data_IF_358915788827
#
_entry.id   IF_358915788827
#
_cell.length_a   1.000
_cell.length_b   1.000
_cell.length_c   1.000
_cell.angle_alpha   90.00
_cell.angle_beta   90.00
_cell.angle_gamma   90.00
#
_symmetry.space_group_name_H-M   'P 1'
#
loop_
_entity.id
_entity.type
_entity.pdbx_description
1 polymer ?
#
# COMPACT_ATOMS: atom_id res chain seq x y z
N UNK A 1 -20.25 -6.06 -11.13
CA UNK A 1 -18.66 -4.45 -10.98
C UNK A 1 -19.19 -3.72 -12.35
N UNK A 2 -19.07 -2.62 -11.87
CA UNK A 2 -19.50 -1.65 -12.67
C UNK A 2 -17.49 -0.51 -11.74
N UNK A 3 -17.68 0.61 -13.13
CA UNK A 3 -17.14 1.28 -13.20
C UNK A 3 -18.22 3.05 -12.33
N UNK A 4 -18.88 2.97 -12.59
CA UNK A 4 -19.73 4.17 -11.99
C UNK A 4 -19.65 3.81 -10.25
N UNK A 5 -19.61 4.59 -9.59
CA UNK A 5 -19.68 4.16 -7.92
C UNK A 5 -20.74 4.62 -7.33
N UNK A 6 -22.16 5.66 -8.58
CA UNK A 6 -23.23 5.78 -8.23
C UNK A 6 -24.09 4.67 -8.64
N UNK A 7 -24.06 3.66 -9.62
CA UNK A 7 -24.76 2.67 -10.17
C UNK A 7 -24.39 0.86 -8.91
N UNK A 8 -23.43 1.30 -7.98
CA UNK A 8 -23.54 0.16 -6.66
C UNK A 8 -24.76 0.46 -6.18
N UNK A 9 -25.34 -0.57 -5.69
CA UNK A 9 -26.61 -0.85 -5.02
C UNK A 9 -25.84 -0.80 -3.62
N UNK A 10 -27.09 0.20 -3.04
CA UNK A 10 -26.54 0.72 -1.93
C UNK A 10 -25.75 -0.26 -0.42
N UNK A 11 -26.68 -1.85 -0.76
CA UNK A 11 -26.39 -2.87 -0.09
C UNK A 11 -25.06 -3.53 -0.09
N UNK A 12 -24.51 -3.01 -1.34
CA UNK A 12 -22.89 -3.16 -1.79
C UNK A 12 -22.11 -1.94 -2.10
N UNK A 13 -22.32 -1.03 -1.53
CA UNK A 13 -21.52 -0.15 -0.96
C UNK A 13 -20.84 0.16 0.31
N UNK A 14 -19.25 0.26 -0.36
CA UNK A 14 -18.60 0.50 0.97
C UNK A 14 -19.08 1.57 1.62
N UNK A 15 -18.94 1.40 3.21
CA UNK A 15 -19.37 2.36 4.00
C UNK A 15 -18.06 3.30 5.04
N UNK A 16 -18.10 4.46 5.35
CA UNK A 16 -17.16 5.02 5.88
C UNK A 16 -17.81 5.12 7.50
N UNK A 17 -16.83 4.33 8.19
CA UNK A 17 -16.80 3.99 9.43
C UNK A 17 -16.38 5.44 10.35
N UNK A 18 -15.63 5.97 10.18
CA UNK A 18 -14.75 6.60 10.56
C UNK A 18 -13.31 7.29 9.67
N UNK A 19 -13.19 8.70 10.16
CA UNK A 19 -12.03 8.92 9.24
C UNK A 19 -11.11 10.00 10.42
N UNK A 20 -9.99 10.20 10.25
CA UNK A 20 -9.11 11.42 10.73
C UNK A 20 -9.46 12.72 10.28
N UNK A 21 -9.30 13.33 11.19
CA UNK A 21 -9.00 15.12 10.96
C UNK A 21 -8.66 15.67 10.10
N UNK A 22 -9.18 16.26 8.59
CA UNK A 22 -8.76 16.95 7.76
C UNK A 22 -8.59 15.77 6.17
N UNK A 23 -8.63 14.74 6.75
CA UNK A 23 -9.44 13.52 5.66
C UNK A 23 -10.34 13.42 5.29
N UNK A 24 -9.97 13.74 3.70
CA UNK A 24 -11.61 13.44 3.05
C UNK A 24 -11.78 12.22 2.90
N UNK A 25 -12.99 11.60 2.80
CA UNK A 25 -13.54 9.69 2.42
C UNK A 25 -14.58 10.28 1.32
N UNK A 26 -14.12 9.74 0.64
CA UNK A 26 -15.65 9.31 -1.43
C UNK A 26 -15.64 8.65 -1.80
N UNK A 27 -16.69 8.40 -2.75
CA UNK A 27 -16.50 7.21 -3.66
C UNK A 27 -15.93 7.69 -4.75
N UNK A 28 -14.85 6.29 -5.65
CA UNK A 28 -14.02 5.74 -6.36
C UNK A 28 -14.74 5.19 -7.34
N UNK A 29 -14.25 5.52 -8.94
CA UNK A 29 -14.96 4.76 -9.94
C UNK A 29 -13.62 5.15 -11.25
N UNK A 30 -14.16 4.08 -12.32
CA UNK A 30 -12.76 4.44 -13.08
C UNK A 30 -11.63 3.15 -13.26
N UNK A 31 -11.49 2.43 -12.37
CA UNK A 31 -10.65 0.75 -12.43
C UNK A 31 -11.43 0.27 -11.68
N UNK A 32 -12.94 -0.13 -11.49
CA UNK A 32 -13.72 -0.68 -10.49
C UNK A 32 -14.48 0.60 -10.00
N UNK A 33 -15.28 0.36 -8.76
CA UNK A 33 -15.69 1.07 -7.73
C UNK A 33 -15.84 1.41 -6.52
N UNK A 34 -15.45 2.10 -5.70
CA UNK A 34 -15.50 1.37 -4.19
C UNK A 34 -15.41 3.36 -3.35
N UNK A 35 -14.98 2.90 -2.27
CA UNK A 35 -14.82 4.12 -1.44
C UNK A 35 -13.09 4.58 -1.42
N UNK A 36 -12.74 5.76 -1.08
CA UNK A 36 -11.93 6.05 -1.11
C UNK A 36 -11.46 7.65 -0.32
N UNK A 37 -10.26 7.51 0.54
CA UNK A 37 -9.79 8.30 1.41
C UNK A 37 -8.63 8.85 1.24
N UNK A 38 -8.23 10.10 1.23
CA UNK A 38 -7.16 11.17 1.30
C UNK A 38 -6.77 12.28 2.52
N UNK A 39 -5.74 12.55 2.52
CA UNK A 39 -4.87 13.36 3.46
C UNK A 39 -4.01 14.17 2.53
N UNK A 40 -4.19 15.53 2.62
CA UNK A 40 -3.56 16.34 1.96
C UNK A 40 -2.34 16.40 3.01
N UNK A 41 -1.14 15.84 2.57
CA UNK A 41 -0.11 15.99 3.95
C UNK A 41 1.17 16.69 3.35
N UNK A 42 1.91 17.97 3.81
CA UNK A 42 3.06 17.69 2.74
C UNK A 42 4.30 16.97 3.10
N UNK A 43 4.49 15.63 2.72
CA UNK A 43 5.61 14.88 3.27
C UNK A 43 6.93 15.21 1.83
N UNK A 44 7.76 14.88 2.57
CA UNK A 44 8.95 15.65 2.29
C UNK A 44 10.09 14.22 1.56
N UNK A 45 10.55 14.60 0.58
CA UNK A 45 11.45 13.41 0.08
C UNK A 45 12.83 13.01 1.14
N UNK A 46 12.97 11.67 1.11
CA UNK A 46 14.20 11.57 2.15
C UNK A 46 13.46 10.96 3.39
N UNK A 47 12.45 11.40 3.80
CA UNK A 47 11.96 11.38 5.17
C UNK A 47 10.96 9.87 5.11
N UNK A 48 11.17 9.59 6.38
CA UNK A 48 10.71 7.85 7.09
C UNK A 48 9.01 8.29 7.55
N UNK A 49 8.06 7.78 6.59
CA UNK A 49 6.68 7.45 7.18
C UNK A 49 6.70 6.11 7.56
N UNK A 50 5.00 6.57 8.19
CA UNK A 50 4.85 4.91 8.55
C UNK A 50 3.01 4.85 8.09
N UNK A 51 3.16 3.37 7.59
CA UNK A 51 1.82 3.03 7.58
C UNK A 51 1.20 1.98 8.09
N UNK A 52 0.36 1.64 8.84
CA UNK A 52 -0.54 0.53 9.29
C UNK A 52 -1.70 0.58 8.79
N UNK A 53 -1.97 -1.02 8.90
CA UNK A 53 -3.63 -1.21 7.81
C UNK A 53 -3.97 -2.43 8.87
N UNK A 54 -4.97 -2.76 9.32
CA UNK A 54 -5.78 -3.20 10.35
C UNK A 54 -7.15 -4.12 9.30
N UNK A 55 -7.11 -5.13 8.92
CA UNK A 55 -8.38 -5.82 8.01
C UNK A 55 -9.03 -6.78 9.31
N UNK A 56 -10.68 -6.48 9.48
CA UNK A 56 -10.69 -7.61 10.28
C UNK A 56 -12.11 -7.76 9.71
N UNK A 57 -12.69 -9.37 9.78
CA UNK A 57 -13.87 -9.63 9.50
C UNK A 57 -14.75 -9.39 10.82
N UNK A 58 -15.99 -9.22 10.38
CA UNK A 58 -17.57 -8.99 11.38
C UNK A 58 -18.54 -10.33 11.03
N UNK A 59 -18.71 -10.28 12.29
CA UNK A 59 -20.19 -11.76 11.81
C UNK A 59 -21.47 -11.31 10.82
N UNK A 60 -21.48 -10.15 10.14
CA UNK A 60 -21.90 -9.56 9.31
C UNK A 60 -21.82 -10.02 8.09
N UNK A 61 -20.83 -10.85 7.81
CA UNK A 61 -20.32 -10.82 6.69
C UNK A 61 -19.79 -10.01 6.16
N UNK A 62 -19.28 -8.74 6.62
CA UNK A 62 -18.25 -8.01 6.18
C UNK A 62 -17.00 -7.50 6.79
N UNK A 63 -16.36 -6.75 6.31
CA UNK A 63 -14.71 -6.93 6.40
C UNK A 63 -14.38 -5.21 6.73
N UNK A 64 -14.15 -4.66 8.25
CA UNK A 64 -13.72 -3.75 8.17
C UNK A 64 -12.14 -3.52 7.84
N UNK A 65 -12.40 -2.75 7.34
CA UNK A 65 -10.54 -2.03 6.74
C UNK A 65 -9.90 -0.46 7.67
N UNK A 66 -9.36 -0.60 8.08
CA UNK A 66 -8.98 0.58 8.96
C UNK A 66 -7.51 1.08 8.57
N UNK A 67 -6.93 2.26 7.97
CA UNK A 67 -5.31 2.64 7.87
C UNK A 67 -5.41 3.70 8.73
N UNK A 68 -4.02 3.87 9.32
CA UNK A 68 -3.50 4.60 9.84
C UNK A 68 -1.71 5.27 8.82
N UNK A 69 -1.65 6.94 9.59
CA UNK A 69 -0.32 7.25 8.47
C UNK A 69 0.29 8.01 9.53
N UNK A 70 1.35 7.95 9.66
CA UNK A 70 2.63 8.73 10.37
C UNK A 70 3.65 9.11 10.16
N UNK A 71 3.96 10.57 10.28
CA UNK A 71 5.64 10.79 10.78
C UNK A 71 6.17 9.96 11.76
N UNK A 72 7.08 9.59 11.40
CA UNK A 72 8.53 8.69 11.93
C UNK A 72 8.81 8.84 13.44
N UNK A 73 9.73 10.43 13.03
CA UNK A 73 10.43 10.94 13.29
C UNK A 73 9.73 12.23 14.37
N UNK A 74 8.50 12.69 14.01
CA UNK A 74 7.67 13.26 15.06
C UNK A 74 7.18 12.35 15.92
N UNK A 75 7.12 10.90 15.81
CA UNK A 75 6.06 9.93 16.33
C UNK A 75 4.58 10.00 16.51
N UNK A 76 4.74 10.47 15.20
CA UNK A 76 2.90 10.85 14.90
C UNK A 76 2.03 9.49 14.31
N UNK A 77 1.03 9.53 15.05
CA UNK A 77 -0.39 8.68 14.26
C UNK A 77 -1.24 9.40 14.03
N UNK A 78 -1.90 9.82 12.98
CA UNK A 78 -3.24 9.47 12.46
C UNK A 78 -3.98 8.70 12.12
N UNK A 79 -5.27 8.32 11.97
CA UNK A 79 -6.18 7.35 11.13
C UNK A 79 -6.39 8.53 9.69
N UNK A 80 -6.46 7.39 8.70
CA UNK A 80 -7.04 7.91 7.33
C UNK A 80 -8.18 7.67 7.41
N UNK A 81 -8.70 6.07 7.28
CA UNK A 81 -10.19 6.22 7.10
C UNK A 81 -10.24 4.81 8.11
N UNK A 82 -11.49 4.19 8.63
CA UNK A 82 -12.04 2.93 8.62
C UNK A 82 -13.10 2.95 7.81
N UNK A 83 -13.13 2.15 6.75
CA UNK A 83 -14.16 1.41 5.58
C UNK A 83 -14.35 -0.33 6.30
N UNK A 84 -16.23 -0.08 5.93
CA UNK A 84 -16.81 -1.50 5.81
C UNK A 84 -16.91 -1.71 4.63
N UNK A 85 -16.37 -3.04 4.01
CA UNK A 85 -16.68 -3.29 2.76
C UNK A 85 -17.92 -4.60 2.99
N UNK A 86 -18.99 -4.82 2.13
CA UNK A 86 -19.93 -5.52 2.12
C UNK A 86 -19.60 -6.70 1.74
N UNK A 87 -20.41 -8.37 1.78
CA UNK A 87 -20.12 -8.93 1.33
C UNK A 87 -18.91 -9.88 1.41
N UNK A 88 -17.89 -9.94 2.14
CA UNK A 88 -16.29 -10.15 2.25
C UNK A 88 -16.13 -10.18 3.65
N UNK A 89 -15.75 -11.56 4.29
CA UNK A 89 -15.23 -12.21 5.45
C UNK A 89 -14.12 -12.53 5.58
N UNK A 90 -12.94 -12.09 5.46
CA UNK A 90 -11.13 -11.95 5.74
C UNK A 90 -10.58 -11.43 6.47
N UNK A 91 -9.41 -11.59 6.99
CA UNK A 91 -8.62 -11.33 7.60
C UNK A 91 -7.77 -10.76 6.60
N UNK A 92 -6.76 -10.17 6.84
CA UNK A 92 -5.25 -9.59 6.14
C UNK A 92 -4.59 -10.35 5.04
N UNK A 93 -4.71 -9.97 3.62
CA UNK A 93 -4.46 -11.12 2.34
C UNK A 93 -3.67 -10.13 1.38
N UNK A 94 -3.01 -10.69 0.55
CA UNK A 94 -2.89 -10.18 -0.45
C UNK A 94 -1.54 -8.96 -0.28
N UNK A 95 -1.30 -8.32 0.71
CA UNK A 95 -0.73 -7.48 1.20
C UNK A 95 0.62 -6.95 0.63
N UNK A 96 0.61 -5.72 -0.45
CA UNK A 96 1.84 -5.27 -1.12
C UNK A 96 2.32 -4.05 -0.84
N UNK A 97 3.53 -3.74 -1.83
CA UNK A 97 3.56 -2.26 -2.43
C UNK A 97 4.05 -2.29 -3.66
N UNK A 98 3.35 -0.59 -4.25
CA UNK A 98 3.21 -0.62 -5.63
C UNK A 98 4.35 0.62 -5.70
N UNK A 99 5.38 0.63 -6.94
CA UNK A 99 5.41 2.40 -7.38
C UNK A 99 4.94 2.80 -8.73
N UNK A 100 4.36 3.74 -8.85
CA UNK A 100 3.63 3.77 -9.89
C UNK A 100 3.67 5.36 -10.43
N UNK A 101 4.14 6.01 -11.66
CA UNK A 101 3.65 6.87 -12.38
C UNK A 101 2.53 6.76 -13.09
N UNK A 102 1.85 7.74 -12.90
CA UNK A 102 0.43 8.02 -13.10
C UNK A 102 0.60 9.40 -14.18
N UNK A 103 1.38 9.77 -14.61
CA UNK A 103 1.24 10.97 -15.75
C UNK A 103 2.55 10.58 -16.88
N UNK A 104 2.02 10.66 -18.08
CA UNK A 104 2.80 10.32 -18.89
C UNK A 104 3.59 11.42 -19.46
N UNK A 105 3.67 12.29 -19.25
CA UNK A 105 4.69 13.60 -18.82
C UNK A 105 5.92 13.40 -17.86
N UNK A 106 6.19 12.59 -17.27
CA UNK A 106 6.93 11.97 -16.37
C UNK A 106 7.78 10.93 -16.71
N UNK A 107 7.39 10.05 -17.58
CA UNK A 107 8.29 8.63 -18.19
C UNK A 107 9.56 9.01 -18.32
N UNK A 108 10.23 10.22 -18.63
CA UNK A 108 11.95 10.59 -18.66
C UNK A 108 12.46 10.39 -17.41
N UNK A 109 11.59 10.87 -16.20
CA UNK A 109 11.97 11.01 -14.52
C UNK A 109 11.87 9.80 -13.66
N UNK A 110 13.22 9.48 -13.55
CA UNK A 110 13.48 8.33 -11.99
C UNK A 110 12.71 8.43 -11.41
N UNK A 111 11.95 7.30 -10.84
CA UNK A 111 11.58 7.57 -9.43
C UNK A 111 11.88 5.97 -8.73
N UNK A 112 12.13 6.57 -7.60
CA UNK A 112 12.72 5.48 -6.19
C UNK A 112 11.74 5.45 -5.12
N UNK A 113 11.15 4.50 -4.58
CA UNK A 113 10.50 4.43 -3.25
C UNK A 113 11.55 3.00 -2.57
N UNK A 114 12.16 3.64 -1.27
CA UNK A 114 12.47 2.10 -0.22
C UNK A 114 11.48 2.11 0.73
N UNK A 115 11.37 0.67 0.93
CA UNK A 115 10.32 -0.16 1.69
C UNK A 115 11.17 -0.86 3.06
N UNK A 116 11.03 -0.41 4.00
CA UNK A 116 11.59 -0.94 5.36
C UNK A 116 10.43 -1.11 6.41
N UNK A 117 11.31 -2.16 7.46
CA UNK A 117 10.67 -2.52 8.82
C UNK A 117 9.43 -2.89 8.54
N UNK A 118 9.13 -4.52 7.86
CA UNK A 118 7.75 -4.52 7.71
C UNK A 118 7.37 -5.77 8.55
N UNK A 119 6.25 -5.69 8.93
CA UNK A 119 5.76 -6.66 9.76
C UNK A 119 4.57 -7.11 9.93
N UNK A 120 3.86 -8.12 10.18
CA UNK A 120 2.78 -8.47 10.07
C UNK A 120 2.28 -9.02 11.40
N UNK A 121 1.12 -8.34 12.30
CA UNK A 121 0.09 -8.70 13.09
C UNK A 121 -0.35 -10.32 12.86
N UNK A 122 -0.75 -11.22 13.44
CA UNK A 122 -1.45 -12.17 13.15
C UNK A 122 -2.67 -12.10 14.42
N UNK A 123 -3.65 -12.88 14.31
CA UNK A 123 -4.95 -12.48 14.85
C UNK A 123 -4.64 -13.11 16.22
N UNK A 124 -3.15 -13.74 17.02
CA UNK A 124 -3.15 -13.93 18.17
C UNK A 124 -2.23 -13.02 18.58
N UNK A 125 -2.39 -11.72 18.01
CA UNK A 125 -1.63 -10.77 18.74
C UNK A 125 0.17 -10.94 18.02
N UNK A 126 1.01 -11.52 17.90
CA UNK A 126 2.11 -12.37 17.51
C UNK A 126 2.57 -11.00 16.10
N UNK A 127 3.72 -10.22 16.21
CA UNK A 127 4.20 -9.81 15.41
C UNK A 127 5.24 -11.04 14.85
N UNK A 128 4.85 -10.94 13.35
CA UNK A 128 6.34 -11.40 12.30
C UNK A 128 6.65 -10.78 11.65
N UNK A 129 8.33 -11.09 11.43
CA UNK A 129 8.86 -9.49 10.39
C UNK A 129 9.05 -10.22 9.09
N UNK A 130 8.99 -9.63 8.20
CA UNK A 130 8.78 -9.82 6.81
C UNK A 130 9.94 -9.65 6.62
N UNK A 131 10.81 -10.43 6.13
CA UNK A 131 12.84 -10.46 5.29
C UNK A 131 12.47 -10.61 4.43
N UNK A 132 11.66 -10.95 3.32
CA UNK A 132 11.09 -11.97 2.03
C UNK A 132 10.44 -11.09 1.44
N UNK A 133 10.28 -10.58 -0.03
CA UNK A 133 9.47 -10.21 -1.17
C UNK A 133 9.07 -10.39 -2.59
N UNK A 134 8.28 -10.74 -3.15
CA UNK A 134 8.45 -10.94 -4.84
C UNK A 134 8.44 -9.63 -5.25
N UNK A 135 9.46 -9.10 -5.91
CA UNK A 135 9.20 -8.77 -6.82
C UNK A 135 8.36 -8.57 -7.71
N UNK A 136 7.36 -8.30 -8.97
CA UNK A 136 6.76 -8.33 -9.95
C UNK A 136 6.65 -7.12 -10.36
N UNK A 137 6.36 -7.01 -11.92
CA UNK A 137 5.72 -6.29 -12.46
C UNK A 137 4.59 -6.00 -13.24
N UNK A 138 4.18 -4.93 -14.27
CA UNK A 138 2.85 -4.61 -14.63
C UNK A 138 2.56 -5.10 -16.04
N UNK A 139 1.25 -5.29 -16.71
CA UNK A 139 1.67 -5.44 -18.28
C UNK A 139 2.45 -5.19 -19.16
N UNK A 140 2.54 -3.10 -18.91
CA UNK A 140 3.70 -2.54 -19.52
C UNK A 140 5.13 -3.16 -19.61
N UNK A 141 5.94 -3.44 -18.37
CA UNK A 141 6.68 -4.79 -18.48
C UNK A 141 7.03 -5.94 -19.25
N UNK A 142 5.81 -6.54 -19.05
CA UNK A 142 5.54 -7.69 -19.33
C UNK A 142 5.51 -7.71 -20.39
N UNK A 143 5.10 -6.71 -21.86
CA UNK A 143 4.98 -7.20 -22.61
C UNK A 143 5.93 -6.49 -23.30
N UNK A 144 7.16 -6.25 -22.90
CA UNK A 144 8.50 -5.13 -23.09
C UNK A 144 8.20 -3.81 -23.73
N UNK A 145 7.41 -3.20 -23.47
CA UNK A 145 6.99 -1.73 -24.11
C UNK A 145 7.64 -0.64 -22.91
N UNK A 146 8.35 -1.26 -22.02
CA UNK A 146 9.06 -0.18 -21.18
C UNK A 146 10.21 -1.61 -20.45
N UNK A 147 11.94 -0.80 -20.43
CA UNK A 147 12.43 -1.97 -19.41
C UNK A 147 13.31 -1.15 -18.26
N UNK A 148 12.91 -0.07 -17.81
CA UNK A 148 13.17 0.76 -16.96
C UNK A 148 12.54 0.58 -15.54
N UNK A 149 12.24 -0.73 -15.39
CA UNK A 149 12.05 -0.66 -13.86
C UNK A 149 12.88 -1.68 -13.32
N UNK A 150 13.25 -1.24 -11.46
CA UNK A 150 13.78 -2.29 -11.23
C UNK A 150 13.13 -2.88 -9.58
N UNK A 151 13.64 -3.40 -9.09
CA UNK A 151 13.49 -3.86 -7.51
C UNK A 151 14.91 -4.66 -6.90
N UNK A 152 14.45 -4.38 -5.64
CA UNK A 152 15.52 -5.48 -5.18
C UNK A 152 16.07 -4.60 -3.58
N UNK A 153 16.70 -5.23 -2.70
CA UNK A 153 17.05 -4.95 -1.36
C UNK A 153 18.21 -3.63 -1.40
N UNK A 154 18.36 -2.59 -1.01
CA UNK A 154 19.22 -1.45 -0.60
C UNK A 154 19.47 -1.10 0.57
N UNK A 155 20.56 -1.40 1.29
CA UNK A 155 20.60 -0.54 2.70
C UNK A 155 19.99 -0.98 3.88
N UNK A 156 19.61 -2.56 3.91
CA UNK A 156 18.98 -3.22 4.62
C UNK A 156 17.26 -3.03 4.90
N UNK A 157 16.36 -2.46 3.41
CA UNK A 157 15.29 -2.47 2.93
C UNK A 157 15.27 -2.75 1.64
N UNK A 158 13.95 -3.36 1.34
CA UNK A 158 13.38 -3.35 0.03
C UNK A 158 13.53 -2.00 -1.16
N UNK A 159 13.24 -2.17 -1.99
CA UNK A 159 13.62 -0.75 -3.31
C UNK A 159 12.74 -1.24 -4.50
N UNK A 160 11.75 -0.20 -5.10
CA UNK A 160 11.40 -0.38 -6.83
C UNK A 160 11.73 1.01 -6.50
N UNK A 161 11.96 0.78 -8.22
CA UNK A 161 12.65 2.11 -8.90
C UNK A 161 12.16 1.90 -10.36
N UNK A 162 11.31 2.66 -11.07
CA UNK A 162 10.77 2.72 -12.46
C UNK A 162 11.07 4.33 -13.15
N UNK A 163 10.72 4.46 -14.55
CA UNK A 163 10.53 5.53 -15.50
C UNK A 163 12.60 5.80 -15.39
N UNK A 164 12.66 6.88 -16.19
CA UNK A 164 14.13 7.48 -16.69
C UNK A 164 14.92 6.53 -17.23
N UNK A 165 14.62 5.81 -18.15
CA UNK A 165 15.18 5.13 -19.37
C UNK A 165 16.72 4.51 -18.67
N UNK A 166 16.80 4.14 -17.50
CA UNK A 166 17.75 3.60 -17.12
C UNK A 166 18.02 1.85 -17.83
N UNK A 167 19.24 1.43 -17.91
CA UNK A 167 19.50 -0.02 -18.27
C UNK A 167 19.71 -0.45 -17.47
N UNK A 168 19.69 -0.53 -16.52
CA UNK A 168 19.80 -1.57 -15.09
C UNK A 168 18.72 -2.94 -15.38
N UNK A 169 18.61 -3.91 -15.51
CA UNK A 169 17.78 -4.88 -15.79
C UNK A 169 17.56 -6.01 -14.43
N UNK A 170 16.43 -5.84 -13.89
CA UNK A 170 16.39 -6.98 -13.17
C UNK A 170 15.43 -7.80 -13.16
N UNK A 171 14.94 -9.19 -13.55
CA UNK A 171 14.10 -10.30 -13.74
C UNK A 171 13.10 -10.11 -12.67
N UNK A 172 11.89 -9.81 -12.91
CA UNK A 172 10.86 -9.67 -11.82
C UNK A 172 10.00 -11.34 -11.80
N UNK A 173 8.98 -11.23 -10.82
CA UNK A 173 8.78 -12.87 -10.60
C UNK A 173 9.85 -13.59 -9.59
N UNK A 174 11.25 -12.79 -8.97
CA UNK A 174 11.65 -13.57 -7.97
C UNK A 174 11.30 -12.77 -6.55
N UNK A 175 11.89 -13.39 -5.94
CA UNK A 175 12.51 -13.05 -4.40
C UNK A 175 13.56 -12.62 -4.27
N UNK A 176 13.57 -11.30 -3.03
CA UNK A 176 14.52 -10.67 -2.37
C UNK A 176 14.61 -10.70 -1.33
N UNK A 177 15.24 -10.92 -0.47
CA UNK A 177 15.46 -11.09 1.01
C UNK A 177 16.60 -9.74 1.48
N UNK A 178 15.76 -9.16 2.67
CA UNK A 178 16.99 -8.06 3.62
C UNK A 178 16.90 -9.09 4.86
N UNK A 179 18.22 -8.62 5.63
CA UNK A 179 18.96 -8.90 6.61
C UNK A 179 17.39 -8.73 7.71
N UNK A 180 17.32 -9.77 8.56
CA UNK A 180 16.39 -9.70 9.97
C UNK A 180 16.80 -8.36 10.80
N UNK A 181 15.74 -7.56 11.43
CA UNK A 181 16.10 -6.50 12.38
C UNK A 181 14.95 -6.63 13.46
N UNK A 182 14.87 -7.82 14.47
CA UNK A 182 14.25 -7.62 15.47
C UNK A 182 13.75 -6.62 16.66
N UNK A 183 14.81 -5.57 16.62
CA UNK A 183 14.82 -4.31 17.33
C UNK A 183 13.89 -3.28 16.52
N UNK A 184 13.71 -3.76 15.26
CA UNK A 184 12.12 -2.08 14.78
C UNK A 184 11.14 -2.68 15.23
N UNK A 185 10.74 -3.71 15.82
CA UNK A 185 9.00 -4.51 16.22
C UNK A 185 8.55 -3.19 16.35
N UNK A 186 7.52 -2.99 15.94
CA UNK A 186 6.57 -1.75 15.92
C UNK A 186 5.98 -1.79 17.47
N UNK A 187 5.70 -0.60 18.55
CA UNK A 187 4.90 -0.76 19.42
C UNK A 187 3.66 0.19 19.42
N UNK A 188 2.63 -0.52 18.67
CA UNK A 188 1.43 0.30 18.63
C UNK A 188 0.77 0.24 20.49
N UNK A 189 0.34 1.79 20.65
CA UNK A 189 -0.41 1.31 21.54
C UNK A 189 -1.68 1.88 21.44
#
# INVERSE_FOLDING_TARGET
NTNNPNAVPEKDRVTTLAKGKNVRAQKFGGEGSGGQSFLKYPWQAGKTYRFLTRVQPSDDNTTIYTSWFGDKEANEWQIIASFRRPRTNVHLTGFHSFLENFSVNYGSVGRLGLYGNQWVCDTGGTWHEITRARFTADATARGDHRLDYAGGTKGGAFFMKNGGFFDDRIKFDQWFEKPSNPKTKPAIN
#
